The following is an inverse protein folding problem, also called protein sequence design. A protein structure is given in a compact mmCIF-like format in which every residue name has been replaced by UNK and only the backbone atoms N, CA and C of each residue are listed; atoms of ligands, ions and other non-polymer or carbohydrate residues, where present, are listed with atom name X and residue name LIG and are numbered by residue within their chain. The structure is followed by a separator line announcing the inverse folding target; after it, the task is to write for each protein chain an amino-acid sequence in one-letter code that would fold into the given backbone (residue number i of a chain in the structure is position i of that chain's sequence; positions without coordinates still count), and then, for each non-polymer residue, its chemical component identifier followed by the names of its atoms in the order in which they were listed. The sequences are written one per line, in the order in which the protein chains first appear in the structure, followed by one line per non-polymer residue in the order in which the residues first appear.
data_IF_450632726283
#
_entry.id   IF_450632726283
#
_cell.length_a   1.000
_cell.length_b   1.000
_cell.length_c   1.000
_cell.angle_alpha   90.00
_cell.angle_beta   90.00
_cell.angle_gamma   90.00
#
_symmetry.space_group_name_H-M   'P 1'
#
loop_
_entity.id
_entity.type
_entity.pdbx_description
1 polymer ?
#
# COMPACT_ATOMS: atom_id res chain seq x y z
N UNK A 1 28.03 47.58 -69.17
CA UNK A 1 28.62 47.72 -67.74
C UNK A 1 28.03 46.51 -67.10
N UNK A 2 28.83 45.35 -66.80
CA UNK A 2 30.07 44.79 -66.38
C UNK A 2 29.62 44.18 -65.00
N UNK A 3 30.01 42.97 -65.24
CA UNK A 3 29.99 42.18 -63.57
C UNK A 3 29.38 42.50 -62.37
N UNK A 4 28.61 41.17 -62.36
CA UNK A 4 28.65 40.81 -60.63
C UNK A 4 28.11 39.14 -61.27
N UNK A 5 28.65 38.09 -61.81
CA UNK A 5 28.18 37.34 -62.01
C UNK A 5 29.61 36.59 -61.31
N UNK A 6 29.26 35.59 -60.11
CA UNK A 6 30.21 34.59 -59.87
C UNK A 6 30.75 34.49 -58.35
N UNK A 7 29.24 33.99 -56.99
CA UNK A 7 29.85 33.72 -56.04
C UNK A 7 28.88 32.66 -54.94
N UNK A 8 28.30 31.72 -56.36
CA UNK A 8 27.45 30.98 -55.47
C UNK A 8 27.36 29.62 -55.95
N UNK A 9 28.62 29.32 -56.23
CA UNK A 9 28.22 28.04 -56.59
C UNK A 9 29.63 26.62 -56.01
N UNK A 10 29.88 27.42 -54.22
CA UNK A 10 30.97 26.39 -53.36
C UNK A 10 29.92 25.77 -52.67
N UNK A 11 29.03 25.94 -52.11
CA UNK A 11 28.55 25.60 -50.36
C UNK A 11 27.98 24.27 -50.75
N UNK A 12 26.95 23.59 -52.13
CA UNK A 12 26.64 22.78 -52.61
C UNK A 12 27.16 21.15 -52.23
N UNK A 13 28.29 20.83 -52.06
CA UNK A 13 28.71 19.64 -51.63
C UNK A 13 29.58 19.04 -50.35
N UNK A 14 29.18 20.07 -49.58
CA UNK A 14 29.22 19.41 -47.80
C UNK A 14 28.19 18.92 -47.11
N UNK A 15 27.22 18.69 -47.91
CA UNK A 15 25.83 18.06 -47.33
C UNK A 15 25.84 16.97 -47.72
N UNK A 16 26.67 15.94 -48.50
CA UNK A 16 26.06 14.31 -49.08
C UNK A 16 27.48 13.81 -48.80
N UNK A 17 27.92 14.36 -47.59
CA UNK A 17 29.03 13.46 -46.86
C UNK A 17 28.74 12.83 -45.79
N UNK A 18 27.40 12.97 -45.17
CA UNK A 18 26.97 12.74 -43.95
C UNK A 18 25.89 10.90 -44.39
N UNK A 19 25.89 10.83 -45.53
CA UNK A 19 25.02 9.43 -45.87
C UNK A 19 25.89 8.07 -46.41
N UNK A 20 26.89 8.29 -46.08
CA UNK A 20 28.13 6.98 -46.68
C UNK A 20 29.09 6.97 -45.48
N UNK A 21 29.27 7.26 -44.23
CA UNK A 21 29.99 6.60 -43.57
C UNK A 21 29.12 5.06 -42.87
N UNK A 22 29.80 4.01 -43.65
CA UNK A 22 29.53 2.58 -43.68
C UNK A 22 29.06 2.30 -41.85
N UNK A 23 28.26 1.88 -41.39
CA UNK A 23 27.70 1.35 -40.49
C UNK A 23 29.08 0.24 -40.05
N UNK A 24 29.17 0.93 -38.58
CA UNK A 24 29.92 0.42 -37.40
C UNK A 24 28.94 -0.57 -37.31
N UNK A 25 29.33 -2.07 -37.77
CA UNK A 25 27.85 -2.92 -37.64
C UNK A 25 27.14 -2.72 -36.29
N UNK A 26 25.95 -2.25 -36.51
CA UNK A 26 25.01 -2.52 -35.64
C UNK A 26 25.16 -4.12 -35.34
N UNK A 27 25.45 -4.53 -34.21
CA UNK A 27 25.08 -5.76 -33.36
C UNK A 27 23.80 -5.17 -33.13
N UNK A 28 23.10 -6.20 -33.15
CA UNK A 28 21.86 -6.77 -32.88
C UNK A 28 21.59 -5.55 -31.59
N UNK A 29 20.30 -4.52 -31.58
CA UNK A 29 20.29 -3.93 -30.87
C UNK A 29 20.31 -5.10 -29.80
N UNK A 30 20.70 -5.52 -28.57
CA UNK A 30 20.87 -6.04 -27.11
C UNK A 30 19.26 -5.54 -26.86
N UNK A 31 18.28 -6.05 -27.31
CA UNK A 31 16.64 -6.13 -27.18
C UNK A 31 16.87 -6.63 -25.36
N UNK A 32 16.81 -5.47 -24.83
CA UNK A 32 16.41 -5.78 -23.48
C UNK A 32 15.61 -6.88 -23.70
N UNK A 33 15.88 -8.29 -22.28
CA UNK A 33 14.93 -9.15 -22.45
C UNK A 33 13.31 -9.07 -22.79
N UNK A 34 13.22 -9.28 -23.70
CA UNK A 34 11.49 -8.49 -23.59
C UNK A 34 10.73 -9.25 -22.14
N UNK A 35 9.96 -8.36 -21.59
CA UNK A 35 9.66 -8.82 -20.42
C UNK A 35 8.41 -10.06 -21.18
N UNK A 36 9.00 -11.38 -20.72
CA UNK A 36 8.36 -12.45 -20.77
C UNK A 36 6.97 -12.16 -20.24
N UNK A 37 5.59 -11.86 -21.09
CA UNK A 37 4.25 -11.85 -20.54
C UNK A 37 3.81 -13.13 -19.89
N UNK A 38 4.57 -14.19 -19.74
CA UNK A 38 4.19 -15.07 -19.24
C UNK A 38 5.28 -16.09 -18.23
N UNK A 39 5.97 -15.01 -17.59
CA UNK A 39 6.81 -15.36 -16.59
C UNK A 39 5.49 -14.50 -15.60
N UNK A 40 5.46 -15.35 -14.56
CA UNK A 40 4.49 -14.82 -13.36
C UNK A 40 5.64 -14.10 -12.69
N UNK A 41 4.99 -13.03 -12.82
CA UNK A 41 5.89 -11.43 -12.21
C UNK A 41 5.80 -12.33 -10.92
N UNK A 42 6.57 -11.47 -9.46
CA UNK A 42 6.76 -11.58 -8.59
C UNK A 42 5.04 -11.06 -7.86
N UNK A 43 4.83 -11.94 -6.97
CA UNK A 43 2.79 -11.79 -6.57
C UNK A 43 3.16 -10.24 -5.90
N UNK A 44 2.14 -9.77 -6.20
CA UNK A 44 1.42 -8.22 -5.73
C UNK A 44 1.16 -7.90 -4.43
N UNK A 45 1.15 -9.51 -3.67
CA UNK A 45 0.94 -8.98 -2.23
C UNK A 45 2.04 -9.38 -1.64
N UNK A 46 3.23 -9.98 -2.37
CA UNK A 46 4.51 -10.08 -1.68
C UNK A 46 5.38 -8.84 -1.58
N UNK A 47 5.10 -8.60 -2.47
CA UNK A 47 6.02 -6.95 -3.28
C UNK A 47 5.15 -5.49 -2.04
N UNK A 48 4.03 -5.95 -2.08
CA UNK A 48 3.14 -4.59 -1.43
C UNK A 48 3.73 -4.92 0.02
N UNK A 49 4.10 -6.09 0.52
CA UNK A 49 4.23 -6.32 2.13
C UNK A 49 5.41 -5.75 2.17
N UNK A 50 6.20 -5.94 1.52
CA UNK A 50 7.45 -5.03 1.68
C UNK A 50 7.72 -3.95 1.68
N UNK A 51 6.68 -3.45 0.50
CA UNK A 51 6.50 -2.02 0.60
C UNK A 51 5.96 -1.54 1.53
N UNK A 52 5.06 -2.20 2.28
CA UNK A 52 4.68 -1.90 3.69
C UNK A 52 5.37 -1.92 4.54
N UNK A 53 6.67 -2.81 4.97
CA UNK A 53 7.47 -2.82 5.65
C UNK A 53 8.47 -1.53 5.46
N UNK A 54 8.86 -0.86 4.27
CA UNK A 54 9.66 -0.20 4.18
C UNK A 54 8.89 1.22 4.28
N UNK A 55 7.69 1.54 4.28
CA UNK A 55 7.03 2.80 4.68
C UNK A 55 6.79 3.05 3.15
N UNK A 56 6.50 2.26 2.07
CA UNK A 56 6.36 3.00 1.08
C UNK A 56 4.85 2.78 0.78
N UNK A 57 4.02 3.13 1.10
CA UNK A 57 2.53 3.36 1.23
C UNK A 57 1.87 3.30 0.18
N UNK A 58 2.14 4.22 -0.97
CA UNK A 58 1.60 4.48 -2.39
C UNK A 58 1.97 3.14 -3.20
N UNK A 59 3.19 2.78 -2.69
CA UNK A 59 3.74 1.62 -4.03
C UNK A 59 3.22 0.58 -3.15
N UNK A 60 2.97 0.55 -2.32
CA UNK A 60 2.13 -1.04 -1.61
C UNK A 60 0.69 -1.05 -2.09
N UNK A 61 0.11 0.23 -2.30
CA UNK A 61 -1.06 0.29 -2.58
C UNK A 61 -1.30 0.01 -4.04
N UNK A 62 -0.26 0.56 -5.06
CA UNK A 62 -0.23 -0.51 -6.39
C UNK A 62 0.25 -0.98 -6.67
N UNK A 63 0.79 -2.36 -5.75
CA UNK A 63 1.35 -3.75 -5.71
C UNK A 63 0.28 -4.19 -5.53
N UNK A 64 -0.93 -4.11 -4.16
CA UNK A 64 -2.02 -4.70 -3.96
C UNK A 64 -3.37 -4.82 -5.15
N UNK A 65 -3.31 -3.61 -5.67
CA UNK A 65 -4.23 -3.17 -6.73
C UNK A 65 -3.56 -4.24 -8.11
N UNK A 66 -2.27 -4.69 -8.34
CA UNK A 66 -1.93 -5.45 -9.15
C UNK A 66 -2.46 -6.97 -9.22
N UNK A 67 -2.06 -7.17 -7.61
CA UNK A 67 -2.20 -8.76 -6.83
C UNK A 67 -4.20 -8.77 -7.57
N UNK A 68 -4.59 -7.70 -7.05
CA UNK A 68 -5.78 -7.93 -7.25
C UNK A 68 -6.32 -8.23 -8.29
N UNK A 69 -5.69 -7.62 -9.49
CA UNK A 69 -6.22 -8.00 -11.09
C UNK A 69 -5.89 -9.44 -11.26
N UNK A 70 -4.71 -10.18 -10.59
CA UNK A 70 -3.89 -11.14 -10.64
C UNK A 70 -5.09 -12.64 -10.23
N UNK A 71 -5.16 -12.12 -8.80
CA UNK A 71 -5.57 -12.98 -8.16
C UNK A 71 -7.57 -12.79 -7.30
N UNK A 72 -8.26 -11.51 -8.27
CA UNK A 72 -9.49 -11.06 -7.60
C UNK A 72 -9.47 -10.28 -6.27
N UNK A 73 -10.40 -9.27 -5.95
CA UNK A 73 -10.24 -8.92 -4.68
C UNK A 73 -10.77 -10.17 -3.81
N UNK A 74 -10.39 -11.03 -3.07
CA UNK A 74 -10.69 -11.77 -1.76
C UNK A 74 -10.36 -11.36 -0.91
N UNK A 75 -10.88 -11.52 0.67
CA UNK A 75 -10.54 -11.29 1.75
C UNK A 75 -8.73 -10.54 1.95
N UNK A 76 -8.01 -11.81 1.38
CA UNK A 76 -6.41 -11.05 1.32
C UNK A 76 -6.20 -9.83 1.18
N UNK A 77 -6.52 -9.65 -0.62
CA UNK A 77 -6.21 -8.31 -1.08
C UNK A 77 -7.37 -7.47 -0.03
N UNK A 78 -7.99 -7.59 0.13
CA UNK A 78 -8.94 -6.19 0.63
C UNK A 78 -8.10 -5.94 1.76
N UNK A 79 -7.72 -6.71 2.79
CA UNK A 79 -7.38 -6.40 3.73
C UNK A 79 -5.86 -5.98 3.73
N UNK A 80 -5.17 -6.20 2.87
CA UNK A 80 -4.22 -5.26 2.56
C UNK A 80 -4.20 -4.03 2.37
N UNK A 81 -5.49 -4.03 1.15
CA UNK A 81 -5.45 -3.15 0.60
C UNK A 81 -6.07 -1.88 1.92
N UNK A 82 -6.86 -1.76 2.23
CA UNK A 82 -7.10 -1.81 3.98
C UNK A 82 -6.08 -1.08 4.57
N UNK A 83 -5.18 -1.99 5.39
CA UNK A 83 -3.64 -1.57 5.33
C UNK A 83 -3.20 -0.78 4.98
N UNK A 84 -2.90 -0.51 3.69
CA UNK A 84 -2.17 0.60 3.15
C UNK A 84 -2.74 1.86 3.32
N UNK A 85 -4.29 1.48 3.22
CA UNK A 85 -5.14 3.35 3.34
C UNK A 85 -5.09 3.60 5.03
N UNK A 86 -5.21 2.75 5.70
CA UNK A 86 -5.15 3.51 6.70
C UNK A 86 -3.73 3.82 7.64
N UNK A 87 -2.43 3.38 6.83
CA UNK A 87 -0.91 3.86 6.52
C UNK A 87 -1.27 5.08 5.80
N UNK A 88 -1.85 5.50 5.77
CA UNK A 88 -2.02 6.51 4.56
C UNK A 88 -3.25 7.41 5.09
N UNK A 89 -3.66 7.22 6.06
CA UNK A 89 -4.36 7.87 6.76
C UNK A 89 -6.02 7.88 6.45
N UNK A 90 -5.86 7.60 5.13
CA UNK A 90 -7.31 7.08 4.27
C UNK A 90 -8.88 6.55 5.22
N UNK A 91 -9.10 6.71 6.31
CA UNK A 91 -9.74 6.15 7.06
C UNK A 91 -11.28 5.33 6.74
N UNK A 92 -11.72 6.20 5.51
CA UNK A 92 -13.16 5.60 4.68
C UNK A 92 -13.00 4.82 4.07
N UNK A 93 -11.88 4.56 3.46
CA UNK A 93 -11.74 3.92 2.29
C UNK A 93 -11.03 2.35 3.66
N UNK A 94 -9.84 2.73 4.09
CA UNK A 94 -9.99 1.57 4.71
C UNK A 94 -10.83 0.56 5.48
N UNK A 95 -11.78 1.33 6.30
CA UNK A 95 -13.24 0.77 6.95
C UNK A 95 -13.33 0.29 5.69
N UNK A 96 -14.09 0.66 4.64
CA UNK A 96 -15.11 0.44 3.52
C UNK A 96 -14.18 -0.99 2.85
N UNK A 97 -12.84 -1.09 3.08
CA UNK A 97 -12.13 -2.18 2.54
C UNK A 97 -12.27 -3.90 3.22
N UNK A 98 -11.64 -3.14 4.63
CA UNK A 98 -11.86 -4.16 5.96
C UNK A 98 -13.27 -4.60 6.03
N UNK A 99 -14.05 -3.72 6.32
CA UNK A 99 -15.40 -4.75 6.41
C UNK A 99 -15.55 -5.37 5.60
N UNK A 100 -15.52 -5.01 3.85
CA UNK A 100 -16.04 -6.22 2.64
C UNK A 100 -15.17 -7.57 3.14
N UNK A 101 -13.49 -7.08 3.54
CA UNK A 101 -12.55 -8.35 3.41
C UNK A 101 -13.32 -9.46 4.63
N UNK A 102 -13.69 -8.89 5.80
CA UNK A 102 -14.58 -9.54 6.91
C UNK A 102 -15.55 -9.79 6.44
N UNK A 103 -16.95 -9.32 5.93
CA UNK A 103 -17.87 -10.00 4.89
C UNK A 103 -17.76 -11.17 4.02
N UNK A 104 -16.10 -11.45 3.57
CA UNK A 104 -15.72 -12.53 2.51
C UNK A 104 -15.44 -13.48 3.69
N UNK A 105 -14.60 -13.40 4.56
CA UNK A 105 -13.97 -14.24 5.74
C UNK A 105 -14.09 -13.50 7.11
N UNK A 106 -15.29 -14.02 7.74
CA UNK A 106 -15.51 -13.59 9.13
C UNK A 106 -14.72 -14.44 10.14
N UNK A 107 -13.48 -15.53 9.73
CA UNK A 107 -12.61 -15.71 10.81
C UNK A 107 -11.35 -15.11 10.25
N UNK A 108 -10.97 -14.24 9.43
CA UNK A 108 -9.52 -13.53 8.96
C UNK A 108 -9.54 -12.54 10.16
N UNK A 109 -8.53 -12.92 10.67
CA UNK A 109 -8.01 -12.65 11.87
C UNK A 109 -7.34 -10.84 11.49
N UNK A 110 -6.39 -10.84 10.33
CA UNK A 110 -5.64 -9.26 9.87
C UNK A 110 -6.84 -8.70 9.44
N UNK A 111 -7.56 -8.91 9.28
CA UNK A 111 -8.78 -7.94 8.87
C UNK A 111 -9.66 -7.30 9.93
N UNK A 112 -10.08 -8.28 11.03
CA UNK A 112 -10.50 -7.97 12.27
C UNK A 112 -9.35 -7.07 12.80
N UNK A 113 -8.63 -7.44 12.70
CA UNK A 113 -7.68 -6.35 13.64
C UNK A 113 -7.16 -5.03 12.86
N UNK A 114 -7.29 -5.08 12.03
CA UNK A 114 -7.11 -3.50 11.52
C UNK A 114 -8.28 -3.20 11.11
N UNK A 115 -9.80 -3.81 11.19
CA UNK A 115 -10.89 -2.97 11.06
C UNK A 115 -10.72 -2.15 12.40
N UNK A 116 -10.51 -2.85 13.58
CA UNK A 116 -11.13 -2.24 14.68
C UNK A 116 -10.20 -1.13 14.87
N UNK A 117 -8.54 -1.53 14.48
CA UNK A 117 -7.74 -0.15 14.84
C UNK A 117 -8.13 0.70 14.00
N UNK A 118 -8.92 0.53 12.46
CA UNK A 118 -9.35 1.92 11.82
C UNK A 118 -10.36 3.22 12.82
N UNK A 119 -11.50 1.42 13.14
CA UNK A 119 -12.52 2.29 14.40
C UNK A 119 -11.77 3.17 15.33
N UNK A 120 -10.84 2.52 15.94
CA UNK A 120 -9.92 3.25 17.45
C UNK A 120 -9.71 4.81 16.41
N UNK A 121 -9.23 4.55 15.25
CA UNK A 121 -8.78 6.16 15.17
C UNK A 121 -9.74 6.98 14.63
N UNK A 122 -10.94 6.49 14.33
CA UNK A 122 -12.22 7.04 13.98
C UNK A 122 -12.69 7.74 15.83
N UNK A 123 -12.49 7.35 16.63
CA UNK A 123 -13.54 7.26 17.70
C UNK A 123 -14.24 6.44 18.59
N UNK A 124 -14.75 5.12 17.18
CA UNK A 124 -15.54 4.37 16.97
C UNK A 124 -15.04 3.06 18.13
N UNK A 125 -15.25 3.58 19.43
CA UNK A 125 -14.95 2.14 20.50
C UNK A 125 -15.65 1.56 20.61
N UNK A 126 -16.62 1.78 20.82
CA UNK A 126 -17.28 0.41 20.77
C UNK A 126 -17.35 -0.44 19.53
N UNK A 127 -18.00 -0.11 18.73
CA UNK A 127 -17.62 -1.02 17.39
C UNK A 127 -15.90 -1.43 17.27
N UNK A 128 -15.51 -1.05 17.80
CA UNK A 128 -13.97 -1.40 17.94
C UNK A 128 -13.71 -2.71 18.53
N UNK A 129 -14.29 -2.54 20.04
CA UNK A 129 -14.18 -3.30 21.44
C UNK A 129 -15.16 -4.35 20.86
N UNK A 130 -16.13 -4.69 19.99
CA UNK A 130 -17.15 -5.34 19.62
C UNK A 130 -16.30 -6.60 18.63
N UNK A 131 -15.56 -6.05 17.76
CA UNK A 131 -14.67 -6.43 16.48
C UNK A 131 -13.24 -6.84 17.05
N UNK A 132 -12.14 -6.28 18.21
CA UNK A 132 -11.38 -6.89 18.79
C UNK A 132 -11.60 -8.04 19.33
N UNK A 133 -13.26 -8.05 20.02
CA UNK A 133 -13.23 -9.49 20.73
C UNK A 133 -13.60 -10.63 19.58
N UNK A 134 -14.11 -10.60 18.38
CA UNK A 134 -13.94 -11.52 17.30
C UNK A 134 -13.00 -11.69 17.20
N UNK A 135 -11.84 -10.54 16.92
CA UNK A 135 -10.74 -11.27 16.83
C UNK A 135 -9.82 -12.23 17.80
N UNK A 136 -10.06 -11.60 18.93
CA UNK A 136 -9.61 -12.40 20.13
C UNK A 136 -10.29 -13.91 20.08
N UNK A 137 -11.76 -13.72 19.67
CA UNK A 137 -12.15 -15.40 19.63
C UNK A 137 -11.54 -16.39 18.61
N UNK A 138 -11.54 -15.47 17.29
CA UNK A 138 -10.89 -16.39 16.45
C UNK A 138 -9.59 -16.58 16.59
N UNK A 139 -8.63 -15.69 17.23
CA UNK A 139 -7.54 -16.45 17.82
C UNK A 139 -7.14 -16.85 18.32
N UNK A 140 -8.21 -17.60 19.42
CA UNK A 140 -8.24 -17.94 20.62
C UNK A 140 -6.72 -17.47 22.16
N UNK A 141 -7.02 -15.65 21.59
CA UNK A 141 -6.18 -15.11 22.03
C UNK A 141 -4.75 -15.23 22.38
N UNK A 142 -4.31 -15.99 21.19
CA UNK A 142 -2.16 -16.36 20.78
C UNK A 142 -2.01 -15.16 20.56
N UNK A 143 -2.74 -14.11 19.98
CA UNK A 143 -2.04 -12.70 19.20
C UNK A 143 -1.91 -11.45 20.67
N UNK A 144 -0.47 -11.39 20.72
CA UNK A 144 -0.21 -9.86 21.94
C UNK A 144 -0.81 -8.41 21.73
N UNK A 145 -0.48 -8.38 20.04
CA UNK A 145 -1.16 -7.28 19.14
C UNK A 145 -2.56 -7.09 19.82
N UNK A 146 -3.68 -8.38 19.29
CA UNK A 146 -5.14 -8.15 19.42
C UNK A 146 -5.38 -8.09 20.70
N UNK A 147 -4.71 -8.72 21.54
CA UNK A 147 -5.06 -8.55 23.36
C UNK A 147 -4.94 -7.21 23.94
N UNK A 148 -3.36 -6.44 23.22
CA UNK A 148 -3.55 -4.63 23.46
C UNK A 148 -4.60 -4.25 23.01
N UNK A 149 -4.75 -4.66 22.23
CA UNK A 149 -5.69 -3.47 21.47
C UNK A 149 -6.78 -3.82 22.10
N UNK A 150 -7.77 -4.89 22.30
CA UNK A 150 -8.80 -5.29 23.06
C UNK A 150 -9.32 -4.60 23.85
N UNK A 151 -7.77 -4.17 25.01
CA UNK A 151 -7.65 -3.83 25.99
C UNK A 151 -8.09 -2.26 26.02
N UNK A 152 -7.04 -1.58 25.25
CA UNK A 152 -7.45 -0.52 24.69
C UNK A 152 -8.67 -0.18 24.62
N UNK A 153 -9.37 -0.86 23.44
CA UNK A 153 -10.78 -0.41 23.24
C UNK A 153 -11.77 -0.58 24.49
N UNK A 154 -11.38 -1.06 25.33
CA UNK A 154 -12.64 -1.35 26.43
C UNK A 154 -12.46 -0.45 27.40
N UNK A 155 -11.07 0.15 27.55
CA UNK A 155 -10.69 1.09 28.34
C UNK A 155 -11.21 2.54 27.89
N UNK A 156 -11.20 2.81 26.34
CA UNK A 156 -12.05 4.14 25.40
C UNK A 156 -13.42 3.89 26.09
N UNK A 157 -14.17 2.80 25.95
CA UNK A 157 -15.44 2.56 25.79
C UNK A 157 -15.65 2.84 27.43
N UNK A 158 -14.84 2.47 28.25
CA UNK A 158 -15.65 2.74 30.22
C UNK A 158 -15.17 4.50 30.01
N UNK A 159 -14.43 4.61 29.84
CA UNK A 159 -13.71 6.25 29.91
C UNK A 159 -15.09 7.09 28.70
N UNK A 160 -14.92 6.77 28.28
CA UNK A 160 -15.74 7.43 27.27
C UNK A 160 -17.82 7.80 28.03
N UNK A 161 -18.40 6.63 28.55
CA UNK A 161 -19.50 6.23 29.48
C UNK A 161 -19.21 7.40 30.64
N UNK A 162 -18.12 6.92 31.35
CA UNK A 162 -17.69 7.95 32.91
C UNK A 162 -16.83 8.58 31.97
N UNK A 163 -16.60 9.46 32.15
CA UNK A 163 -15.94 10.75 32.06
C UNK A 163 -15.23 11.24 32.82
N UNK A 164 -13.57 10.80 33.34
CA UNK A 164 -13.36 11.32 34.18
C UNK A 164 -12.94 12.89 34.03
N UNK A 165 -13.25 14.16 34.33
CA UNK A 165 -12.68 15.12 34.45
C UNK A 165 -11.34 15.46 34.08
N UNK A 166 -10.51 14.91 34.89
CA UNK A 166 -9.34 14.78 34.71
C UNK A 166 -8.50 13.90 33.52
N UNK A 167 -9.50 13.50 32.88
CA UNK A 167 -8.60 12.83 31.77
C UNK A 167 -8.41 12.98 30.89
N UNK A 168 -6.92 13.30 30.04
CA UNK A 168 -6.38 13.56 28.90
C UNK A 168 -6.51 12.80 27.92
N UNK A 169 -7.46 12.39 26.60
CA UNK A 169 -7.62 11.55 25.89
C UNK A 169 -5.94 11.62 25.42
N UNK A 170 -5.27 10.03 25.73
CA UNK A 170 -4.18 9.27 25.15
C UNK A 170 -3.91 9.33 23.65
N UNK A 171 -2.88 10.04 23.63
CA UNK A 171 -2.67 9.90 21.83
C UNK A 171 -1.97 8.43 22.08
N UNK A 172 -2.39 7.85 20.59
CA UNK A 172 -1.93 6.60 20.01
C UNK A 172 -1.14 6.67 19.02
N UNK A 173 0.35 6.18 19.53
CA UNK A 173 0.91 5.61 17.98
C UNK A 173 0.22 4.15 17.82
N UNK A 174 0.34 4.61 15.99
CA UNK A 174 0.01 3.33 15.57
C UNK A 174 1.32 2.37 14.93
N UNK A 175 1.79 1.33 15.51
CA UNK A 175 3.08 0.68 15.57
C UNK A 175 2.30 -0.72 14.88
N UNK A 176 3.33 -1.34 13.75
CA UNK A 176 3.26 -1.97 12.97
C UNK A 176 4.12 -2.69 13.60
N UNK A 177 3.24 -4.60 14.29
CA UNK A 177 4.23 -5.46 14.22
C UNK A 177 3.66 -7.05 13.38
N UNK A 178 4.99 -7.44 12.79
CA UNK A 178 5.14 -8.42 11.59
C UNK A 178 3.97 -8.33 10.34
N UNK A 179 3.44 -9.26 9.59
CA UNK A 179 3.14 -8.93 8.07
C UNK A 179 1.69 -8.77 8.67
N UNK A 180 1.03 -7.28 8.56
CA UNK A 180 -0.16 -6.31 8.65
C UNK A 180 -1.11 -6.27 9.96
N UNK A 181 -0.20 -6.57 10.71
CA UNK A 181 -0.88 -6.61 12.28
C UNK A 181 -0.52 -5.11 12.46
N UNK A 182 -1.21 -4.33 13.41
CA UNK A 182 -1.31 -2.92 14.10
C UNK A 182 -1.42 -3.26 15.14
N UNK A 183 -0.48 -2.47 16.41
CA UNK A 183 -0.87 -2.13 17.32
C UNK A 183 -1.02 -0.58 17.77
N UNK A 184 -2.14 -0.09 18.61
CA UNK A 184 -1.89 1.51 19.49
C UNK A 184 -1.52 0.89 20.52
N UNK A 185 -0.22 1.92 19.98
CA UNK A 185 0.31 2.53 21.64
C UNK A 185 -0.20 3.71 22.29
N UNK A 186 -0.09 3.45 23.54
CA UNK A 186 -0.45 5.02 24.80
C UNK A 186 0.68 5.55 24.49
N UNK A 187 1.14 6.45 24.24
CA UNK A 187 1.89 7.43 24.66
C UNK A 187 1.85 8.05 26.38
N UNK A 188 2.84 7.67 27.41
CA UNK A 188 2.79 7.74 28.18
C UNK A 188 3.64 9.24 28.57
#
# INVERSE_FOLDING_TARGET
MLLQAGRMALILPLLAACTFAGGLGASDPVRAPGLNSREEGVDGLLVGHRLMEAGEFELALKSYLRAAAQHGMNADVLSALGSANLQLGRLGQAETLLRRAVEMDPSFVPALNNLGVVLMEQGKYGEARVVFQQAFQVDSGQTDSIRENLRLAIAQTENAVYPDPEYQEPRYNLVRRGYGEYVLLTQL
#
